data_IF_805864561099
#
_entry.id   IF_805864561099
#
_cell.length_a   1.000
_cell.length_b   1.000
_cell.length_c   1.000
_cell.angle_alpha   90.00
_cell.angle_beta   90.00
_cell.angle_gamma   90.00
#
_symmetry.space_group_name_H-M   'P 1'
#
loop_
_entity.id
_entity.type
_entity.pdbx_description
1 polymer ?
#
# COMPACT_ATOMS: atom_id res chain seq x y z
N UNK A 1 18.29 18.84 -6.83
CA UNK A 1 16.68 19.03 -6.08
C UNK A 1 16.49 17.11 -5.61
N UNK A 2 16.50 16.58 -4.99
CA UNK A 2 15.90 15.23 -4.69
C UNK A 2 14.34 15.58 -4.31
N UNK A 3 13.82 15.58 -5.57
CA UNK A 3 12.46 15.26 -5.76
C UNK A 3 11.94 14.19 -5.19
N UNK A 4 12.22 13.16 -5.25
CA UNK A 4 11.67 11.82 -4.46
C UNK A 4 11.27 11.98 -3.38
N UNK A 5 11.64 12.40 -2.10
CA UNK A 5 11.13 12.61 -1.11
C UNK A 5 9.66 13.24 -0.66
N UNK A 6 9.55 14.41 -1.73
CA UNK A 6 8.53 15.20 -2.51
C UNK A 6 7.27 14.00 -2.28
N UNK A 7 7.77 13.21 -3.29
CA UNK A 7 6.82 12.23 -3.88
C UNK A 7 6.40 11.04 -3.02
N UNK A 8 7.16 10.53 -1.90
CA UNK A 8 7.04 9.18 -1.49
C UNK A 8 6.19 9.42 -0.14
N UNK A 9 6.29 10.79 0.41
CA UNK A 9 5.16 10.90 1.42
C UNK A 9 4.13 10.76 1.64
N UNK A 10 3.31 11.36 0.05
CA UNK A 10 1.88 11.60 -0.26
C UNK A 10 1.72 9.65 -0.27
N UNK A 11 1.79 8.73 -1.10
CA UNK A 11 1.30 7.56 -1.00
C UNK A 11 1.19 7.00 0.19
N UNK A 12 2.46 6.91 1.21
CA UNK A 12 2.58 6.50 2.46
C UNK A 12 1.09 7.41 3.33
N UNK A 13 1.08 8.57 3.30
CA UNK A 13 0.32 8.84 4.55
C UNK A 13 -0.90 8.32 4.01
N UNK A 14 -1.27 8.25 2.73
CA UNK A 14 -2.40 7.32 2.59
C UNK A 14 -3.21 5.74 2.45
N UNK A 15 -1.70 5.14 2.36
CA UNK A 15 -2.20 3.92 2.71
C UNK A 15 -1.83 3.66 4.33
N UNK A 16 -1.06 4.48 5.03
CA UNK A 16 -1.01 4.27 6.66
C UNK A 16 -2.77 4.49 6.84
N UNK A 17 -3.27 5.59 6.19
CA UNK A 17 -4.41 5.72 6.74
C UNK A 17 -5.44 4.57 6.50
N UNK A 18 -5.79 4.44 5.34
CA UNK A 18 -6.22 3.04 4.77
C UNK A 18 -6.10 1.56 5.72
N UNK A 19 -4.61 1.32 5.86
CA UNK A 19 -4.04 0.74 6.89
C UNK A 19 -4.77 0.36 8.36
N UNK A 20 -4.74 1.50 8.59
CA UNK A 20 -5.35 1.81 10.17
C UNK A 20 -6.88 1.84 9.76
N UNK A 21 -7.65 2.18 9.43
CA UNK A 21 -8.73 2.02 8.96
C UNK A 21 -9.17 0.65 8.70
N UNK A 22 -8.74 -0.28 8.35
CA UNK A 22 -8.99 -1.87 8.27
C UNK A 22 -8.36 -2.40 9.34
N UNK A 23 -7.50 -1.74 10.31
CA UNK A 23 -7.10 -2.27 11.71
C UNK A 23 -8.00 -2.09 12.54
N UNK A 24 -8.62 -0.97 12.99
CA UNK A 24 -9.21 -0.38 14.00
C UNK A 24 -11.00 -0.89 13.87
N UNK A 25 -11.21 -1.71 12.57
CA UNK A 25 -12.36 -2.57 12.17
C UNK A 25 -13.43 -2.33 12.90
N UNK A 26 -14.50 -0.89 12.64
CA UNK A 26 -15.54 -0.36 13.22
C UNK A 26 -17.11 -0.68 13.13
N UNK A 27 -17.76 -1.88 13.31
CA UNK A 27 -19.17 -1.97 12.48
C UNK A 27 -19.86 -0.46 12.82
N UNK A 28 -19.73 0.55 12.94
CA UNK A 28 -20.82 2.07 12.89
C UNK A 28 -19.86 2.43 11.91
N UNK A 29 -19.02 2.35 11.63
CA UNK A 29 -17.89 2.92 10.60
C UNK A 29 -18.36 1.98 9.18
N UNK A 30 -18.18 0.83 9.32
CA UNK A 30 -18.43 -0.19 8.36
C UNK A 30 -19.60 0.00 7.48
N UNK A 31 -20.95 0.05 8.33
CA UNK A 31 -22.48 0.18 7.96
C UNK A 31 -22.73 1.35 7.58
N UNK A 32 -21.68 2.34 7.65
CA UNK A 32 -21.76 3.42 7.11
C UNK A 32 -21.48 3.94 5.25
N UNK A 33 -22.60 3.87 4.42
CA UNK A 33 -22.33 3.50 2.96
C UNK A 33 -20.92 4.64 2.55
N UNK A 34 -20.95 5.75 3.27
CA UNK A 34 -19.59 6.25 3.24
C UNK A 34 -18.07 6.46 3.23
N UNK A 35 -18.33 5.33 3.93
CA UNK A 35 -16.70 4.85 5.04
C UNK A 35 -16.32 3.83 3.78
N UNK A 36 -17.11 3.36 2.84
CA UNK A 36 -16.27 2.44 2.00
C UNK A 36 -16.14 3.51 1.09
N UNK A 37 -16.13 4.22 0.71
CA UNK A 37 -16.20 5.53 -0.45
C UNK A 37 -14.64 6.04 -0.02
N UNK A 38 -14.43 6.38 1.38
CA UNK A 38 -13.54 7.22 2.27
C UNK A 38 -12.24 6.13 1.52
N UNK A 39 -12.54 5.00 2.43
CA UNK A 39 -11.16 3.73 2.19
C UNK A 39 -10.57 3.53 0.71
N UNK A 40 -11.57 3.72 -0.52
CA UNK A 40 -11.71 3.20 -2.01
C UNK A 40 -10.72 4.70 -2.53
N UNK A 41 -11.07 5.77 -1.95
CA UNK A 41 -10.43 7.13 -2.45
C UNK A 41 -8.57 7.16 -1.92
N UNK A 42 -8.68 6.43 -0.41
CA UNK A 42 -7.55 6.69 0.05
C UNK A 42 -6.33 5.86 -0.83
N UNK A 43 -7.16 4.53 -1.13
CA UNK A 43 -6.44 3.74 -2.01
C UNK A 43 -6.39 3.87 -2.80
N UNK A 44 -6.98 4.47 -3.94
CA UNK A 44 -6.80 4.70 -5.14
C UNK A 44 -5.77 5.85 -5.25
N UNK A 45 -6.34 6.92 -4.99
CA UNK A 45 -4.90 8.43 -4.59
C UNK A 45 -3.65 8.10 -4.32
N UNK A 46 -3.80 7.19 -3.23
CA UNK A 46 -2.58 6.40 -2.82
C UNK A 46 -1.83 5.85 -4.03
N UNK A 47 -2.36 4.34 -4.66
CA UNK A 47 -1.79 4.20 -5.59
C UNK A 47 -1.00 4.92 -6.68
N UNK A 48 -2.37 5.70 -6.98
CA UNK A 48 -1.67 6.48 -8.52
C UNK A 48 -0.66 7.43 -8.57
N UNK A 49 -0.11 7.84 -7.04
CA UNK A 49 0.61 8.31 -6.53
C UNK A 49 1.75 7.78 -6.14
N UNK A 50 1.72 6.32 -5.71
CA UNK A 50 2.70 5.39 -5.85
C UNK A 50 3.60 5.80 -7.35
N UNK A 51 3.17 5.45 -8.21
CA UNK A 51 3.57 5.22 -9.58
C UNK A 51 4.98 6.85 -9.64
N UNK A 52 4.66 7.83 -9.36
CA UNK A 52 5.93 8.75 -9.26
C UNK A 52 6.46 8.51 -8.53
N UNK A 53 6.07 8.13 -7.51
CA UNK A 53 7.19 7.71 -6.10
C UNK A 53 8.21 7.02 -6.35
N UNK A 54 7.74 5.24 -6.82
CA UNK A 54 8.39 4.66 -7.55
C UNK A 54 9.61 4.95 -9.10
N UNK A 55 8.84 5.57 -9.94
CA UNK A 55 9.70 6.25 -10.56
C UNK A 55 10.95 7.26 -10.54
N UNK A 56 10.52 8.25 -9.83
CA UNK A 56 11.26 9.10 -9.10
C UNK A 56 12.60 8.30 -8.00
N UNK A 57 12.15 7.31 -7.14
CA UNK A 57 13.47 6.51 -6.73
C UNK A 57 14.16 5.50 -7.49
N UNK A 58 13.93 5.29 -9.09
CA UNK A 58 14.18 4.26 -9.87
C UNK A 58 15.77 5.45 -10.69
N UNK A 59 15.31 6.49 -10.38
CA UNK A 59 16.04 7.55 -11.23
C UNK A 59 17.00 8.00 -10.31
N UNK A 60 17.32 7.66 -9.22
CA UNK A 60 18.06 7.69 -8.14
C UNK A 60 19.04 6.45 -7.97
N UNK A 61 18.62 5.26 -8.09
CA UNK A 61 19.05 4.52 -7.57
C UNK A 61 20.75 4.18 -8.42
N UNK A 62 21.18 4.49 -9.92
CA UNK A 62 22.03 4.16 -10.27
C UNK A 62 23.40 5.02 -9.71
N UNK A 63 22.88 5.88 -8.30
CA UNK A 63 23.93 6.83 -8.05
C UNK A 63 24.50 5.87 -6.51
N UNK A 64 23.60 4.97 -6.43
CA UNK A 64 24.12 3.89 -4.98
C UNK A 64 24.55 2.48 -5.98
N UNK A 65 24.94 2.45 -7.15
CA UNK A 65 25.01 0.85 -7.47
C UNK A 65 26.13 0.87 -7.18
N UNK A 66 26.99 1.21 -6.34
CA UNK A 66 28.29 0.65 -5.77
C UNK A 66 28.82 1.56 -4.81
N UNK A 67 28.98 0.75 -3.74
CA UNK A 67 29.38 1.28 -2.59
C UNK A 67 28.37 0.45 -1.33
N UNK A 68 28.98 0.97 -0.20
CA UNK A 68 28.54 0.19 1.27
C UNK A 68 26.97 -0.10 1.32
N UNK A 69 26.44 0.97 0.38
CA UNK A 69 24.50 1.08 0.75
C UNK A 69 24.34 0.56 0.24
N UNK A 70 24.59 0.06 -1.73
CA UNK A 70 24.22 -0.66 -2.54
C UNK A 70 22.90 -1.84 -2.05
N UNK A 71 23.17 -2.56 -1.06
CA UNK A 71 22.30 -3.35 -0.55
C UNK A 71 20.98 -3.02 0.40
N UNK A 72 21.21 -2.03 0.81
CA UNK A 72 20.08 -1.23 2.00
C UNK A 72 19.39 -0.24 0.72
N UNK A 73 19.95 0.17 -0.39
CA UNK A 73 18.79 0.89 -1.45
C UNK A 73 17.97 0.07 -1.67
N UNK A 74 19.31 -1.23 -2.38
CA UNK A 74 18.17 -2.45 -3.53
C UNK A 74 17.14 -2.61 -2.25
N UNK A 75 17.35 -3.61 -0.72
CA UNK A 75 16.41 -3.76 -0.40
C UNK A 75 15.36 -2.90 -0.06
N UNK A 76 15.21 -1.32 0.26
CA UNK A 76 14.34 -0.37 0.22
C UNK A 76 13.59 -0.82 -0.86
N UNK A 77 13.88 -1.00 -2.22
CA UNK A 77 13.32 -0.37 -3.34
C UNK A 77 12.90 -1.57 -3.52
N UNK A 78 12.85 -2.91 -3.22
CA UNK A 78 12.20 -3.99 -3.61
C UNK A 78 10.82 -3.96 -2.22
N UNK A 79 11.24 -3.54 -1.11
CA UNK A 79 10.20 -3.25 -0.20
C UNK A 79 9.00 -2.15 -0.95
N UNK A 80 9.51 -0.91 -1.51
CA UNK A 80 8.54 -0.11 -2.07
C UNK A 80 7.66 -1.01 -3.17
N UNK A 81 8.80 -1.83 -4.29
CA UNK A 81 7.82 -2.43 -5.13
C UNK A 81 6.61 -3.22 -4.41
N UNK A 82 6.80 -3.91 -3.65
CA UNK A 82 6.29 -5.27 -2.98
C UNK A 82 4.85 -3.97 -1.92
N UNK A 83 5.23 -3.29 -1.63
CA UNK A 83 4.12 -1.94 -0.52
C UNK A 83 3.19 -1.61 -2.20
N UNK A 84 3.70 -1.10 -3.19
CA UNK A 84 3.01 -0.28 -4.45
C UNK A 84 2.20 -1.77 -4.95
N UNK A 85 2.61 -2.80 -5.29
CA UNK A 85 2.01 -4.07 -6.08
C UNK A 85 0.94 -4.23 -4.81
N UNK A 86 1.21 -4.53 -3.58
CA UNK A 86 0.32 -4.94 -2.49
C UNK A 86 -0.59 -3.84 -2.73
N UNK A 87 -0.36 -2.72 -2.72
CA UNK A 87 -1.94 -1.79 -2.32
C UNK A 87 -2.49 -2.01 -3.95
N UNK A 88 -1.68 -1.71 -4.90
CA UNK A 88 -2.27 -1.74 -6.06
C UNK A 88 -3.36 -3.12 -6.16
N UNK A 89 -3.20 -4.64 -5.84
CA UNK A 89 -4.01 -5.33 -5.91
C UNK A 89 -5.16 -5.20 -4.96
N UNK A 90 -4.81 -4.18 -3.52
CA UNK A 90 -6.00 -4.16 -2.68
C UNK A 90 -6.72 -3.14 -3.82
N UNK A 91 -6.53 -2.14 -4.45
CA UNK A 91 -6.74 -1.76 -5.07
C UNK A 91 -7.67 -1.93 -6.28
N UNK A 92 -7.42 -2.79 -7.03
CA UNK A 92 -8.00 -3.76 -7.61
C UNK A 92 -9.32 -4.57 -7.37
N UNK A 93 -9.24 -5.09 -6.53
CA UNK A 93 -10.17 -5.68 -5.34
C UNK A 93 -11.10 -4.20 -5.18
N UNK A 94 -10.73 -2.96 -4.49
CA UNK A 94 -12.13 -2.08 -4.60
C UNK A 94 -12.57 -1.28 -5.23
N UNK A 95 -11.95 -1.78 -6.62
CA UNK A 95 -12.48 -1.29 -7.88
C UNK A 95 -13.61 -2.69 -8.67
N UNK A 96 -13.39 -3.58 -7.76
CA UNK A 96 -14.53 -4.92 -8.39
C UNK A 96 -15.80 -4.57 -7.29
N UNK A 97 -15.39 -4.11 -6.44
CA UNK A 97 -16.94 -4.37 -5.40
C UNK A 97 -17.02 -2.80 -5.73
N UNK A 98 -16.42 -1.93 -5.97
CA UNK A 98 -17.32 -0.79 -6.48
C UNK A 98 -18.40 -1.08 -7.86
N UNK A 99 -17.38 -1.80 -8.72
CA UNK A 99 -18.28 -2.26 -10.53
C UNK A 99 -19.26 -3.15 -9.48
N UNK A 100 -19.56 -3.98 -8.95
CA UNK A 100 -20.44 -5.03 -8.45
C UNK A 100 -21.67 -4.31 -7.99
N UNK A 101 -21.41 -3.14 -7.12
CA UNK A 101 -22.59 -1.80 -6.92
C UNK A 101 -22.72 -1.10 -7.59
N UNK A 102 -22.53 -0.95 -8.48
CA UNK A 102 -23.10 -0.36 -9.42
C UNK A 102 -24.20 -0.54 -10.94
N UNK A 103 -25.32 -0.11 -11.35
CA UNK A 103 -26.11 -0.22 -12.20
C UNK A 103 -25.09 -0.88 -13.64
N UNK A 104 -23.79 -0.66 -14.07
CA UNK A 104 -22.92 -0.88 -14.56
C UNK A 104 -23.00 -2.62 -15.02
N UNK A 105 -22.54 -3.22 -13.41
CA UNK A 105 -22.47 -5.02 -13.16
C UNK A 105 -23.68 -5.60 -13.29
N UNK A 106 -25.08 -4.90 -13.93
CA UNK A 106 -25.92 -5.78 -14.18
C UNK A 106 -25.86 -6.99 -15.29
N UNK A 107 -24.95 -6.18 -16.58
CA UNK A 107 -24.60 -7.15 -17.78
C UNK A 107 -22.96 -7.87 -17.48
N UNK A 108 -22.43 -7.55 -15.70
CA UNK A 108 -21.21 -8.88 -16.05
C UNK A 108 -22.12 -9.92 -15.03
N UNK A 109 -22.66 -8.81 -14.15
CA UNK A 109 -23.67 -10.23 -12.86
C UNK A 109 -23.77 -11.84 -13.68
N UNK A 110 -23.87 -11.63 -14.69
CA UNK A 110 -24.66 -13.19 -15.62
C UNK A 110 -23.51 -13.82 -15.78
N UNK A 111 -22.12 -13.51 -15.96
CA UNK A 111 -20.97 -13.89 -15.99
C UNK A 111 -20.85 -14.85 -14.69
N UNK A 112 -21.00 -16.08 -15.27
CA UNK A 112 -20.41 -16.77 -13.69
C UNK A 112 -18.94 -16.46 -13.19
N UNK A 113 -18.07 -16.21 -14.02
CA UNK A 113 -16.87 -15.89 -13.34
C UNK A 113 -16.97 -14.51 -12.73
N UNK A 114 -17.17 -13.32 -12.90
CA UNK A 114 -17.28 -12.31 -12.62
C UNK A 114 -18.68 -12.41 -10.83
N UNK A 115 -18.93 -13.12 -10.60
CA UNK A 115 -19.83 -13.73 -9.55
C UNK A 115 -18.88 -14.47 -8.69
N UNK A 116 -17.98 -15.21 -9.53
CA UNK A 116 -17.21 -16.14 -7.94
C UNK A 116 -16.29 -14.86 -7.91
N UNK A 117 -15.55 -13.88 -8.92
CA UNK A 117 -14.56 -13.37 -8.63
C UNK A 117 -15.06 -11.48 -7.55
N UNK A 118 -16.64 -11.97 -7.35
CA UNK A 118 -17.23 -10.63 -6.48
C UNK A 118 -17.87 -10.97 -5.49
N UNK A 119 -17.75 -12.83 -5.07
CA UNK A 119 -17.85 -13.37 -3.99
C UNK A 119 -16.71 -13.53 -2.79
N UNK A 120 -15.48 -13.60 -3.76
CA UNK A 120 -13.97 -13.90 -3.02
C UNK A 120 -13.94 -12.61 -2.63
N UNK A 121 -14.11 -11.57 -3.49
CA UNK A 121 -13.99 -10.25 -2.69
C UNK A 121 -14.69 -9.51 -1.64
N UNK A 122 -15.70 -10.00 -2.29
CA UNK A 122 -16.78 -9.59 -0.74
C UNK A 122 -16.29 -10.23 0.85
N UNK A 123 -15.82 -11.58 0.68
CA UNK A 123 -15.44 -12.32 1.89
C UNK A 123 -14.01 -11.51 1.87
N UNK A 124 -13.21 -10.82 0.77
CA UNK A 124 -11.71 -10.56 1.45
C UNK A 124 -12.01 -9.22 2.36
N UNK A 125 -12.77 -8.16 1.53
CA UNK A 125 -13.24 -6.72 2.22
C UNK A 125 -14.37 -6.92 3.29
N UNK A 126 -15.43 -8.06 3.37
CA UNK A 126 -16.38 -7.70 4.49
C UNK A 126 -15.91 -8.59 5.32
N UNK A 127 -14.59 -9.37 5.83
CA UNK A 127 -14.43 -9.91 6.75
C UNK A 127 -13.11 -9.88 7.80
N UNK A 128 -12.83 -10.56 8.99
CA UNK A 128 -11.36 -10.05 9.27
C UNK A 128 -10.46 -10.15 8.77
N UNK A 129 -10.49 -10.76 7.71
CA UNK A 129 -9.71 -10.76 6.61
C UNK A 129 -9.03 -9.53 6.05
N UNK A 130 -9.68 -8.19 6.56
CA UNK A 130 -9.70 -7.12 6.29
C UNK A 130 -8.43 -6.65 6.94
N UNK A 131 -8.50 -6.97 8.16
CA UNK A 131 -7.72 -6.47 9.37
C UNK A 131 -6.12 -6.80 9.00
N UNK A 132 -5.93 -8.21 8.57
CA UNK A 132 -5.00 -8.66 7.87
C UNK A 132 -4.44 -8.03 6.78
N UNK A 133 -5.26 -7.85 6.21
CA UNK A 133 -4.97 -7.62 5.00
C UNK A 133 -4.39 -5.64 5.44
N UNK A 134 -4.98 -4.86 6.24
CA UNK A 134 -4.40 -3.72 6.76
C UNK A 134 -3.54 -4.09 7.83
N UNK A 135 -2.87 -4.59 8.23
CA UNK A 135 -1.58 -5.37 9.20
C UNK A 135 -0.55 -5.59 7.97
N UNK A 136 -1.00 -6.42 7.21
CA UNK A 136 0.47 -6.44 5.98
C UNK A 136 0.40 -5.43 5.67
N UNK A 137 -0.12 -4.41 5.40
CA UNK A 137 -0.04 -3.34 4.42
C UNK A 137 0.79 -2.16 5.39
N UNK A 138 0.25 -2.54 6.74
CA UNK A 138 0.85 -1.16 7.49
C UNK A 138 2.60 -1.94 8.24
N UNK A 139 2.95 -2.91 7.91
CA UNK A 139 4.18 -3.47 8.10
C UNK A 139 5.25 -3.12 6.67
N UNK A 140 4.57 -3.74 5.89
CA UNK A 140 5.06 -3.44 4.25
C UNK A 140 5.58 -2.13 4.41
N UNK A 141 4.72 -0.84 4.82
CA UNK A 141 4.61 0.75 4.37
C UNK A 141 5.89 0.96 5.79
N UNK A 142 5.73 0.47 7.08
CA UNK A 142 6.57 0.52 8.08
C UNK A 142 7.90 0.22 7.79
N UNK A 143 8.37 -1.07 7.14
CA UNK A 143 9.54 -1.38 6.71
C UNK A 143 10.22 -1.17 5.11
N UNK A 144 9.21 -0.26 4.82
CA UNK A 144 9.69 0.64 3.23
C UNK A 144 10.22 2.26 4.09
N UNK A 145 9.28 2.33 4.77
CA UNK A 145 9.74 4.16 5.41
C UNK A 145 10.76 4.10 6.11
N UNK A 146 11.05 2.67 7.19
CA UNK A 146 12.15 2.51 7.83
C UNK A 146 13.49 2.77 7.12
N UNK A 147 13.66 1.56 6.26
CA UNK A 147 14.53 1.49 5.69
C UNK A 147 15.08 2.86 4.42
N UNK A 148 14.24 3.41 4.16
CA UNK A 148 14.01 4.89 3.53
C UNK A 148 15.02 5.96 4.70
N UNK A 149 14.08 5.95 5.64
CA UNK A 149 15.07 6.78 6.71
C UNK A 149 16.54 6.40 7.06
N UNK A 150 16.71 5.19 7.22
CA UNK A 150 18.12 4.54 7.42
C UNK A 150 19.30 5.07 6.10
N UNK A 151 18.58 5.10 5.01
CA UNK A 151 18.99 5.52 3.78
C UNK A 151 19.49 6.92 3.71
N UNK A 152 18.33 7.61 4.49
CA UNK A 152 18.55 9.26 4.40
C UNK A 152 19.27 10.14 6.11
N UNK A 153 19.56 8.84 7.03
CA UNK A 153 19.78 9.65 8.13
C UNK A 153 20.86 8.60 9.31
N UNK A 154 21.01 7.11 8.81
CA UNK A 154 21.26 6.11 9.41
C UNK A 154 20.76 5.24 9.97
N UNK A 155 21.11 4.38 9.96
CA UNK A 155 20.02 3.26 10.64
C UNK A 155 19.56 2.95 12.46
N UNK A 156 20.37 4.56 13.13
CA UNK A 156 20.45 4.43 14.89
C UNK A 156 19.08 5.99 14.76
N UNK A 157 18.52 6.50 13.47
CA UNK A 157 17.47 7.59 13.34
C UNK A 157 16.24 7.39 14.16
N UNK A 158 15.82 5.99 14.25
CA UNK A 158 14.88 6.16 15.39
C UNK A 158 14.84 3.89 15.83
N UNK A 159 14.13 3.92 17.24
CA UNK A 159 14.17 2.26 17.11
C UNK A 159 13.64 1.20 16.09
N UNK A 160 12.92 1.84 15.46
CA UNK A 160 12.18 0.79 14.61
C UNK A 160 13.02 0.58 13.61
N UNK A 161 13.61 2.11 12.88
CA UNK A 161 14.17 1.85 11.75
C UNK A 161 15.64 0.94 11.53
N UNK A 162 16.34 1.06 13.12
CA UNK A 162 17.62 0.05 13.60
C UNK A 162 17.05 -1.13 13.69
N UNK A 163 15.93 -1.53 14.40
CA UNK A 163 15.24 -3.16 14.33
C UNK A 163 15.10 -3.28 13.06
N UNK A 164 14.20 -2.73 11.94
CA UNK A 164 14.26 -3.30 10.50
C UNK A 164 15.84 -3.54 10.15
N UNK A 165 16.51 -2.32 10.06
CA UNK A 165 17.69 -2.43 9.69
C UNK A 165 18.77 -4.19 10.15
N UNK A 166 18.48 -4.12 11.63
CA UNK A 166 19.43 -5.22 12.23
C UNK A 166 19.00 -6.84 11.66
N UNK A 167 17.74 -6.56 11.17
CA UNK A 167 16.81 -7.76 10.85
C UNK A 167 17.09 -8.20 9.37
N UNK A 168 17.30 -7.06 8.47
CA UNK A 168 17.29 -7.64 7.00
C UNK A 168 18.33 -7.00 6.07
N UNK A 169 19.03 -6.15 6.68
CA UNK A 169 20.50 -5.67 6.25
C UNK A 169 21.51 -6.84 6.99
#
# INVERSE_FOLDING_TARGET
>A
MNIHPIFVHFPVALFTLYSISEIVHSKKLNSAGWWFGVKASMLFIGTLSAFPSVITGKMIEDEFERGAFHKLVETHQNFAYMTTIFFMVVSLLYLVAILDRTSFAEKWRQNPLFRRIAAINSFLLGSWFAVLVGLAGLALITITGALGGAIVRGPDVDPVARFVYNMII
#
